data_IF_500754181955
#
_entry.id   IF_500754181955
#
_cell.length_a   1.000
_cell.length_b   1.000
_cell.length_c   1.000
_cell.angle_alpha   90.00
_cell.angle_beta   90.00
_cell.angle_gamma   90.00
#
_symmetry.space_group_name_H-M   'P 1'
#
loop_
_entity.id
_entity.type
_entity.pdbx_description
1 polymer ?
#
# COMPACT_ATOMS: atom_id res chain seq x y z
N UNK A 1 -11.69 -17.42 27.74
CA UNK A 1 -11.49 -17.37 26.26
C UNK A 1 -9.72 -16.65 26.43
N UNK A 2 -9.11 -17.45 25.80
CA UNK A 2 -7.94 -16.81 25.61
C UNK A 2 -8.18 -16.01 24.28
N UNK A 3 -7.99 -14.59 24.38
CA UNK A 3 -7.84 -13.31 22.95
C UNK A 3 -6.29 -14.15 22.56
N UNK A 4 -6.78 -14.40 21.52
CA UNK A 4 -4.90 -15.14 20.66
C UNK A 4 -4.26 -13.76 20.77
N UNK A 5 -3.46 -14.00 21.22
CA UNK A 5 -2.06 -12.92 21.15
C UNK A 5 -1.81 -13.23 19.35
N UNK A 6 -1.95 -11.78 18.43
CA UNK A 6 -1.57 -11.87 17.39
C UNK A 6 -0.13 -12.43 17.21
N UNK A 7 -0.40 -13.47 16.65
CA UNK A 7 1.02 -14.21 15.92
C UNK A 7 2.01 -13.37 15.53
N UNK A 8 2.89 -12.89 16.26
CA UNK A 8 3.98 -12.19 15.75
C UNK A 8 4.88 -12.00 13.90
N UNK A 9 4.40 -13.71 13.33
CA UNK A 9 4.81 -14.13 12.18
C UNK A 9 3.48 -13.32 11.36
N UNK A 10 2.32 -13.60 11.66
CA UNK A 10 1.54 -13.45 10.67
C UNK A 10 1.96 -11.24 10.67
N UNK A 11 1.76 -11.02 12.14
CA UNK A 11 2.00 -9.45 11.90
C UNK A 11 3.41 -8.67 10.89
N UNK A 12 4.35 -9.04 11.04
CA UNK A 12 5.82 -9.21 9.88
C UNK A 12 5.06 -9.38 8.37
N UNK A 13 4.37 -10.91 8.31
CA UNK A 13 4.10 -11.03 6.69
C UNK A 13 3.91 -9.87 6.26
N UNK A 14 2.63 -9.15 6.95
CA UNK A 14 1.43 -8.10 6.63
C UNK A 14 2.60 -7.02 6.12
N UNK A 15 3.05 -6.20 7.74
CA UNK A 15 4.04 -4.87 7.53
C UNK A 15 5.49 -5.41 6.03
N UNK A 16 5.70 -6.64 6.09
CA UNK A 16 6.37 -7.21 4.41
C UNK A 16 6.12 -6.63 3.39
N UNK A 17 4.33 -6.88 3.25
CA UNK A 17 3.48 -6.85 1.98
C UNK A 17 3.16 -5.20 2.13
N UNK A 18 2.69 -5.03 2.96
CA UNK A 18 2.79 -3.38 2.82
C UNK A 18 3.57 -2.56 2.41
N UNK A 19 4.81 -2.79 2.81
CA UNK A 19 6.06 -2.16 2.54
C UNK A 19 6.25 -2.44 1.15
N UNK A 20 6.37 -3.14 0.44
CA UNK A 20 6.80 -3.59 -0.93
C UNK A 20 6.26 -3.04 -1.29
N UNK A 21 4.14 -2.86 -1.49
CA UNK A 21 3.49 -2.29 -2.05
C UNK A 21 4.00 -0.49 -1.94
N UNK A 22 4.18 0.19 -0.97
CA UNK A 22 4.72 1.38 -0.59
C UNK A 22 5.61 1.60 -1.47
N UNK A 23 6.97 0.33 -1.60
CA UNK A 23 8.31 0.96 -1.65
C UNK A 23 7.97 0.60 -4.07
N UNK A 24 7.23 0.29 -4.10
CA UNK A 24 6.70 -0.12 -5.29
C UNK A 24 5.96 0.58 -6.04
N UNK A 25 4.66 1.47 -5.62
CA UNK A 25 4.56 2.71 -5.95
C UNK A 25 5.20 4.03 -5.98
N UNK A 26 6.10 4.25 -4.82
CA UNK A 26 7.18 5.41 -4.82
C UNK A 26 8.01 5.10 -5.87
N UNK A 27 8.46 3.98 -6.05
CA UNK A 27 10.10 3.41 -6.81
C UNK A 27 9.77 3.33 -8.10
N UNK A 28 8.48 3.39 -8.75
CA UNK A 28 8.11 2.96 -9.99
C UNK A 28 8.63 3.91 -10.89
N UNK A 29 8.99 3.53 -12.36
CA UNK A 29 9.21 4.19 -13.10
C UNK A 29 8.45 5.22 -13.99
N UNK A 30 7.20 4.82 -13.49
CA UNK A 30 6.08 5.45 -14.07
C UNK A 30 5.03 6.10 -13.36
N UNK A 31 5.23 6.44 -12.07
CA UNK A 31 4.67 7.06 -10.85
C UNK A 31 5.34 8.29 -10.36
N UNK A 32 5.59 9.14 -11.42
CA UNK A 32 6.25 9.95 -10.97
C UNK A 32 5.33 11.44 -10.00
N UNK A 33 3.93 10.75 -10.01
CA UNK A 33 2.68 11.60 -9.97
C UNK A 33 2.59 10.62 -7.73
N UNK A 34 3.16 10.28 -7.46
CA UNK A 34 2.82 9.68 -6.26
C UNK A 34 4.11 10.28 -5.02
N UNK A 35 3.80 10.30 -3.99
CA UNK A 35 4.46 11.07 -2.75
C UNK A 35 4.36 10.40 -1.76
N UNK A 36 5.17 10.29 -0.63
CA UNK A 36 4.95 10.04 0.62
C UNK A 36 4.70 11.18 1.73
N UNK A 37 3.88 11.03 2.36
CA UNK A 37 3.17 12.27 3.50
C UNK A 37 3.56 11.76 4.15
N UNK A 38 4.89 12.10 5.13
CA UNK A 38 5.30 12.11 6.64
C UNK A 38 4.89 12.42 7.88
N UNK A 39 4.02 13.48 7.63
CA UNK A 39 3.19 13.38 8.70
C UNK A 39 1.88 12.42 9.08
N UNK A 40 1.28 12.05 8.04
CA UNK A 40 0.25 11.06 8.21
C UNK A 40 0.64 9.95 8.11
N UNK A 41 1.86 9.52 7.61
CA UNK A 41 2.57 7.91 7.17
C UNK A 41 1.88 7.87 6.03
N UNK A 42 1.34 8.04 4.92
CA UNK A 42 0.34 7.90 3.84
C UNK A 42 1.36 8.18 2.65
N UNK A 43 0.96 7.35 1.03
CA UNK A 43 1.08 7.59 0.10
C UNK A 43 0.10 8.62 -0.26
N UNK A 44 0.42 9.57 -1.01
CA UNK A 44 -0.80 10.71 -1.80
C UNK A 44 -0.28 11.22 -3.09
N UNK A 45 -1.13 10.92 -4.16
CA UNK A 45 -0.97 11.52 -5.07
C UNK A 45 -2.66 12.45 -5.92
N UNK A 46 -2.33 13.04 -6.87
CA UNK A 46 -3.90 13.55 -7.34
C UNK A 46 -4.79 12.29 -7.90
N UNK A 47 -5.96 12.96 -8.00
CA UNK A 47 -7.21 11.07 -8.11
C UNK A 47 -6.83 10.99 -9.55
N UNK A 48 -6.23 11.84 -10.78
CA UNK A 48 -5.74 11.73 -11.84
C UNK A 48 -4.90 10.54 -12.30
N UNK A 49 -3.87 10.31 -11.35
CA UNK A 49 -2.87 9.57 -10.92
C UNK A 49 -3.24 8.63 -10.01
N UNK A 50 -3.86 8.32 -9.19
CA UNK A 50 -4.45 7.10 -8.50
C UNK A 50 -5.33 6.11 -9.04
N UNK A 51 -5.81 6.97 -10.47
CA UNK A 51 -7.26 6.13 -11.01
C UNK A 51 -6.36 5.78 -12.47
N UNK A 52 -5.41 6.16 -12.75
CA UNK A 52 -4.28 5.82 -13.82
C UNK A 52 -3.73 4.40 -13.56
N UNK A 53 -3.07 4.48 -12.29
CA UNK A 53 -2.37 3.13 -11.58
C UNK A 53 -3.43 2.20 -11.50
N UNK A 54 -4.21 2.50 -10.99
CA UNK A 54 -5.08 1.26 -11.17
C UNK A 54 -5.77 0.51 -12.15
N UNK A 55 -5.83 1.38 -13.50
CA UNK A 55 -6.12 0.78 -14.53
C UNK A 55 -5.50 0.03 -15.03
N UNK A 56 -4.02 0.16 -15.23
CA UNK A 56 -2.30 0.14 -15.41
C UNK A 56 -2.52 -1.29 -14.57
N UNK A 57 -2.84 -1.39 -13.13
CA UNK A 57 -2.55 -2.89 -12.22
C UNK A 57 -4.10 -3.86 -12.27
N UNK A 58 -4.75 -3.84 -13.64
CA UNK A 58 -5.67 -4.81 -14.14
C UNK A 58 -4.98 -6.03 -13.92
N UNK A 59 -4.67 -6.77 -13.07
CA UNK A 59 -4.56 -8.36 -12.40
C UNK A 59 -4.14 -8.06 -10.94
N UNK A 60 -4.98 -8.12 -10.04
CA UNK A 60 -4.67 -8.39 -8.50
C UNK A 60 -4.18 -7.32 -7.76
N UNK A 61 -5.55 -6.81 -7.18
CA UNK A 61 -5.50 -6.23 -5.71
C UNK A 61 -7.15 -6.52 -5.07
N UNK A 62 -6.51 -7.52 -4.15
CA UNK A 62 -7.44 -7.90 -3.41
C UNK A 62 -7.44 -6.68 -2.14
N UNK A 63 -7.96 -5.48 -2.55
CA UNK A 63 -8.72 -5.28 -1.52
C UNK A 63 -7.97 -4.75 -0.50
N UNK A 64 -7.16 -3.44 -0.40
CA UNK A 64 -6.75 -2.55 0.82
C UNK A 64 -7.96 -2.21 1.39
N UNK A 65 -7.78 -1.89 2.85
CA UNK A 65 -9.40 -1.26 3.28
C UNK A 65 -9.11 0.41 3.19
N UNK A 66 -9.78 0.52 2.91
CA UNK A 66 -10.24 2.58 2.90
C UNK A 66 -11.15 1.95 3.75
N UNK A 67 -10.51 2.81 5.23
CA UNK A 67 -11.35 2.62 6.53
C UNK A 67 -10.75 2.02 7.06
#
# INVERSE_FOLDING_TARGET
MLKAKPNLESRIRTLKRDWAIVYNILSGKDNSGFSWDEHRQLVIAEDVVWNSHKKGQSIQTSQFPLL
#
